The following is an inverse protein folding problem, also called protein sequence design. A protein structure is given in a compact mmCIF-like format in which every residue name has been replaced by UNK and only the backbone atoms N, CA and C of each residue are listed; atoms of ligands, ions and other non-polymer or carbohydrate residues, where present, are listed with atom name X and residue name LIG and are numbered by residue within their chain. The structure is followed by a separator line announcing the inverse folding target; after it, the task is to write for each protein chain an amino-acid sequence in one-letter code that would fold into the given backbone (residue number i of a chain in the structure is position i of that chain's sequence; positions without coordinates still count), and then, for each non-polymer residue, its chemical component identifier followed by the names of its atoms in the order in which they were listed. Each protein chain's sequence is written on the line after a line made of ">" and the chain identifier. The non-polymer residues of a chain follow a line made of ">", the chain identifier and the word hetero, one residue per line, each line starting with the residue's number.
data_IF_102446902633
#
_entry.id   IF_102446902633
#
_cell.length_a   1.000
_cell.length_b   1.000
_cell.length_c   1.000
_cell.angle_alpha   90.00
_cell.angle_beta   90.00
_cell.angle_gamma   90.00
#
_symmetry.space_group_name_H-M   'P 1'
#
loop_
_entity.id
_entity.type
_entity.pdbx_description
1 polymer ?
#
# COMPACT_ATOMS: atom_id res chain seq x y z
N UNK A 1 13.92 -36.16 73.99
CA UNK A 1 13.98 -37.82 74.23
C UNK A 1 13.19 -38.55 72.69
N UNK A 2 14.20 -38.57 71.31
CA UNK A 2 14.58 -39.78 71.01
C UNK A 2 13.65 -41.03 70.86
N UNK A 3 13.90 -41.27 69.32
CA UNK A 3 13.05 -42.46 68.31
C UNK A 3 12.31 -42.74 67.78
N UNK A 4 11.47 -42.65 66.73
CA UNK A 4 11.31 -43.74 66.13
C UNK A 4 11.82 -43.80 64.56
N UNK A 5 12.41 -44.57 64.28
CA UNK A 5 13.57 -44.81 63.24
C UNK A 5 12.98 -45.72 62.63
N UNK A 6 13.44 -45.49 61.07
CA UNK A 6 13.44 -46.45 59.77
C UNK A 6 11.87 -46.17 58.93
N UNK A 7 12.04 -45.94 57.86
CA UNK A 7 11.60 -46.63 56.54
C UNK A 7 11.28 -45.64 55.55
N UNK A 8 11.63 -46.00 53.79
CA UNK A 8 12.69 -46.47 53.17
C UNK A 8 12.79 -45.91 52.18
N UNK A 9 13.63 -45.89 51.55
CA UNK A 9 14.51 -45.45 50.15
C UNK A 9 13.61 -45.88 49.26
N UNK A 10 12.98 -44.93 47.85
CA UNK A 10 13.32 -45.01 46.79
C UNK A 10 12.39 -44.11 45.82
N UNK A 11 13.44 -42.67 45.78
CA UNK A 11 14.08 -43.33 44.18
C UNK A 11 13.26 -42.34 43.46
N UNK A 12 13.19 -41.09 43.01
CA UNK A 12 13.25 -40.64 41.02
C UNK A 12 13.80 -39.16 41.07
N UNK A 13 15.14 -39.27 40.53
CA UNK A 13 15.41 -37.95 40.07
C UNK A 13 15.20 -38.56 38.43
N UNK A 14 14.22 -37.85 37.99
CA UNK A 14 13.31 -37.44 36.85
C UNK A 14 14.51 -36.47 36.56
N UNK A 15 15.39 -36.80 35.36
CA UNK A 15 16.13 -36.03 34.71
C UNK A 15 15.16 -34.64 34.02
N UNK A 16 15.92 -33.35 34.03
CA UNK A 16 15.65 -32.02 33.20
C UNK A 16 16.15 -32.57 32.39
N UNK A 17 15.72 -32.95 31.07
CA UNK A 17 16.24 -33.86 29.50
C UNK A 17 14.91 -32.13 29.05
N UNK A 18 16.11 -30.97 29.02
CA UNK A 18 15.48 -30.21 28.38
C UNK A 18 15.73 -30.76 27.06
N UNK A 19 14.57 -30.39 26.14
CA UNK A 19 13.98 -30.88 24.29
C UNK A 19 14.67 -29.10 23.66
N UNK A 20 15.74 -29.21 24.07
CA UNK A 20 15.78 -29.04 22.49
C UNK A 20 15.18 -28.93 21.40
N UNK A 21 14.18 -28.39 20.66
CA UNK A 21 13.51 -28.67 20.03
C UNK A 21 14.01 -27.85 18.66
N UNK A 22 15.34 -28.23 17.98
CA UNK A 22 15.76 -28.08 16.78
C UNK A 22 14.85 -27.33 16.09
N UNK A 23 14.57 -26.32 16.02
CA UNK A 23 13.85 -25.63 14.96
C UNK A 23 14.54 -25.64 13.88
N UNK A 24 13.60 -26.60 13.13
CA UNK A 24 14.20 -26.73 11.46
C UNK A 24 14.40 -25.53 10.55
N UNK A 25 15.30 -25.69 9.99
CA UNK A 25 15.86 -24.42 9.24
C UNK A 25 14.36 -23.66 8.66
N UNK A 26 13.85 -22.55 9.06
CA UNK A 26 13.22 -21.55 8.25
C UNK A 26 13.35 -21.46 6.57
N UNK A 27 12.89 -21.89 5.93
CA UNK A 27 12.93 -22.07 4.63
C UNK A 27 12.65 -20.64 4.75
N UNK A 28 13.79 -19.79 4.18
CA UNK A 28 13.69 -18.12 3.57
C UNK A 28 12.33 -18.54 2.60
N UNK A 29 11.50 -17.55 2.66
CA UNK A 29 10.88 -17.29 1.19
C UNK A 29 11.21 -17.05 0.49
N UNK A 30 10.98 -17.83 -1.49
CA UNK A 30 11.65 -17.62 -2.14
C UNK A 30 11.42 -15.89 -2.34
N UNK A 31 12.37 -14.92 -1.90
CA UNK A 31 12.53 -13.53 -2.64
C UNK A 31 13.06 -13.09 -3.76
N UNK A 32 12.60 -13.94 -4.55
CA UNK A 32 13.01 -13.79 -5.95
C UNK A 32 11.85 -12.77 -6.56
N UNK A 33 12.33 -12.03 -7.57
CA UNK A 33 10.80 -11.34 -8.21
C UNK A 33 10.56 -10.15 -7.57
N UNK A 34 9.29 -9.69 -7.94
CA UNK A 34 9.07 -8.36 -7.26
C UNK A 34 7.72 -8.96 -6.53
N UNK A 35 7.86 -7.99 -4.98
CA UNK A 35 6.84 -7.54 -4.48
C UNK A 35 5.79 -6.97 -4.51
N UNK A 36 4.40 -7.33 -5.54
CA UNK A 36 3.49 -5.96 -5.73
C UNK A 36 2.53 -5.80 -4.83
N UNK A 37 2.29 -4.30 -3.92
CA UNK A 37 1.11 -4.58 -2.84
C UNK A 37 0.27 -3.56 -3.65
N UNK A 38 -0.64 -3.98 -3.59
CA UNK A 38 -1.90 -2.79 -4.49
C UNK A 38 -3.34 -2.53 -3.04
N UNK A 39 -3.45 -1.11 -3.19
CA UNK A 39 -4.23 -0.62 -2.16
C UNK A 39 -5.74 -0.35 -2.85
N UNK A 40 -6.63 -0.86 -2.41
CA UNK A 40 -7.91 -0.65 -3.16
C UNK A 40 -8.51 0.92 -3.25
N UNK A 41 -9.15 1.47 -3.44
CA UNK A 41 -10.04 2.50 -3.42
C UNK A 41 -11.02 2.89 -2.42
N UNK A 42 -11.94 3.95 -3.10
CA UNK A 42 -13.08 4.08 -2.10
C UNK A 42 -13.78 2.57 -1.65
N UNK A 43 -14.47 1.85 -1.51
CA UNK A 43 -15.40 0.87 -0.64
C UNK A 43 -14.55 -0.58 -0.83
N UNK A 44 -13.49 -0.37 -1.48
CA UNK A 44 -12.75 -1.63 -1.52
C UNK A 44 -11.10 -2.24 -0.35
N UNK A 45 -12.59 -2.43 0.73
CA UNK A 45 -11.82 -2.57 2.16
C UNK A 45 -10.43 -3.51 2.05
N UNK A 46 -10.72 -4.58 1.42
CA UNK A 46 -9.72 -5.86 1.68
C UNK A 46 -8.39 -5.39 0.48
N UNK A 47 -8.69 -4.65 -0.24
CA UNK A 47 -7.83 -4.27 -1.69
C UNK A 47 -8.34 -5.58 -2.60
N UNK A 48 -9.30 -6.20 -2.80
CA UNK A 48 -9.58 -7.09 -3.21
C UNK A 48 -10.55 -6.91 -4.46
N UNK A 49 -10.86 -6.02 -4.72
CA UNK A 49 -12.14 -5.94 -5.66
C UNK A 49 -11.86 -6.53 -7.00
N UNK A 50 -12.69 -7.03 -7.80
CA UNK A 50 -12.61 -7.98 -8.88
C UNK A 50 -11.91 -7.31 -10.08
N UNK A 51 -11.36 -5.96 -10.14
CA UNK A 51 -10.98 -5.07 -11.49
C UNK A 51 -9.48 -5.34 -11.44
N UNK A 52 -8.78 -6.19 -10.06
CA UNK A 52 -7.37 -6.48 -9.69
C UNK A 52 -7.43 -7.18 -10.33
N UNK A 53 -5.86 -7.26 -11.73
CA UNK A 53 -5.28 -8.85 -11.69
C UNK A 53 -3.80 -8.35 -12.07
N UNK A 54 -3.26 -9.29 -12.32
CA UNK A 54 -2.03 -9.68 -12.74
C UNK A 54 -1.20 -10.77 -11.03
N UNK A 55 0.30 -10.46 -11.31
CA UNK A 55 1.06 -10.83 -10.09
C UNK A 55 0.53 -10.23 -9.13
N UNK A 56 -0.20 -10.15 -7.71
CA UNK A 56 -0.16 -9.59 -6.33
C UNK A 56 0.36 -10.30 -5.50
N UNK A 57 1.52 -9.64 -4.98
CA UNK A 57 1.99 -10.66 -3.61
C UNK A 57 1.06 -10.46 -2.32
N UNK A 58 0.11 -8.65 -2.09
CA UNK A 58 0.09 -8.84 -1.36
C UNK A 58 -1.10 -7.18 -1.06
N UNK A 59 -2.21 -7.27 -0.59
CA UNK A 59 -3.17 -6.49 -0.51
C UNK A 59 -3.42 -6.01 1.19
N UNK A 60 -3.67 -4.20 0.92
CA UNK A 60 -3.42 -3.81 1.93
C UNK A 60 -5.29 -3.09 2.27
N UNK A 61 -5.51 -4.30 3.42
CA UNK A 61 -6.84 -3.85 4.35
C UNK A 61 -6.98 -2.09 5.50
N UNK A 62 -7.93 -2.02 4.86
CA UNK A 62 -8.48 -0.54 5.83
C UNK A 62 -9.74 -0.03 5.44
N UNK A 63 -10.10 0.93 6.27
CA UNK A 63 -11.81 1.26 5.79
C UNK A 63 -12.21 1.42 4.83
N UNK A 64 -11.56 2.07 3.85
CA UNK A 64 -11.65 2.76 2.74
C UNK A 64 -12.82 3.69 2.80
N UNK A 65 -12.63 4.72 3.27
CA UNK A 65 -13.89 5.33 3.26
C UNK A 65 -12.91 6.94 3.09
N UNK A 66 -13.45 7.91 2.21
CA UNK A 66 -12.76 9.05 1.72
C UNK A 66 -12.67 10.19 2.93
N UNK A 67 -12.09 9.71 3.98
CA UNK A 67 -11.60 10.81 4.99
C UNK A 67 -10.19 10.18 5.31
N UNK A 68 -9.26 11.58 6.11
CA UNK A 68 -8.35 11.54 6.43
C UNK A 68 -7.87 10.76 7.61
N UNK A 69 -8.91 10.55 8.74
CA UNK A 69 -8.20 9.55 9.51
C UNK A 69 -8.40 8.07 8.61
N UNK A 70 -9.67 7.73 8.14
CA UNK A 70 -9.10 6.35 7.29
C UNK A 70 -8.23 6.33 6.26
N UNK A 71 -7.19 6.96 5.36
CA UNK A 71 -6.40 7.24 4.30
C UNK A 71 -5.23 7.03 5.63
N UNK A 72 -4.78 8.07 6.61
CA UNK A 72 -4.13 7.46 7.91
C UNK A 72 -4.05 5.88 7.95
N UNK A 73 -5.12 5.63 8.16
CA UNK A 73 -4.60 4.17 8.70
C UNK A 73 -4.16 3.22 7.58
N UNK A 74 -4.84 3.23 6.40
CA UNK A 74 -4.07 2.65 5.08
C UNK A 74 -3.03 3.19 4.33
N UNK A 75 -2.23 3.79 5.29
CA UNK A 75 -0.93 4.75 5.03
C UNK A 75 -0.03 3.85 6.21
N UNK A 76 -0.50 3.90 7.29
CA UNK A 76 -0.09 3.15 8.32
C UNK A 76 0.39 1.04 8.22
N UNK A 77 -0.76 1.00 7.59
CA UNK A 77 -1.02 -0.51 7.00
C UNK A 77 0.23 -0.91 5.69
N UNK A 78 0.28 -0.22 4.87
CA UNK A 78 0.89 0.36 3.70
C UNK A 78 2.38 -0.51 4.35
N UNK A 79 2.40 0.86 5.58
CA UNK A 79 4.21 1.24 5.84
C UNK A 79 4.05 -0.18 6.29
N UNK A 80 3.50 -0.48 7.59
CA UNK A 80 4.12 -1.95 8.34
C UNK A 80 4.27 -2.91 7.40
N UNK A 81 3.03 -3.52 6.52
CA UNK A 81 3.44 -4.64 5.84
C UNK A 81 4.75 -4.43 4.79
N UNK A 82 4.86 -3.32 4.18
CA UNK A 82 6.26 -2.95 3.01
C UNK A 82 6.98 -2.71 4.16
N UNK A 83 6.95 -3.00 5.87
CA UNK A 83 8.43 -3.42 6.42
C UNK A 83 8.38 -4.61 7.24
N UNK A 84 7.63 -5.24 7.20
CA UNK A 84 7.19 -6.50 7.42
C UNK A 84 8.20 -7.33 6.65
N UNK A 85 8.22 -7.05 5.44
CA UNK A 85 8.43 -7.35 4.02
C UNK A 85 10.02 -7.13 3.97
N UNK A 86 10.17 -6.28 4.00
CA UNK A 86 11.81 -5.86 4.09
C UNK A 86 12.49 -6.66 5.06
N UNK A 87 11.89 -6.94 6.06
CA UNK A 87 12.42 -7.61 7.09
C UNK A 87 12.73 -9.02 6.95
N UNK A 88 11.77 -9.81 5.86
CA UNK A 88 12.07 -10.88 5.46
C UNK A 88 13.04 -10.94 4.66
N UNK A 89 12.98 -10.18 3.40
CA UNK A 89 13.09 -9.96 1.88
C UNK A 89 13.96 -8.75 2.09
N UNK A 90 14.83 -8.79 2.44
CA UNK A 90 15.45 -7.42 2.40
C UNK A 90 16.00 -6.44 1.29
N UNK A 91 16.15 -7.65 -0.04
CA UNK A 91 16.61 -7.04 -1.48
C UNK A 91 15.72 -7.16 -2.13
N UNK A 92 14.60 -7.24 -2.23
CA UNK A 92 13.45 -7.60 -2.99
C UNK A 92 13.05 -6.42 -3.01
N UNK A 93 12.43 -6.12 -4.42
CA UNK A 93 11.67 -4.99 -5.49
C UNK A 93 10.71 -4.72 -4.48
N UNK A 94 10.34 -3.59 -4.00
CA UNK A 94 8.22 -3.41 -3.60
C UNK A 94 8.11 -2.54 -4.72
N UNK A 95 6.75 -2.92 -5.39
CA UNK A 95 6.20 -2.12 -6.28
C UNK A 95 4.73 -2.01 -5.79
N UNK A 96 4.18 -0.34 -5.12
CA UNK A 96 3.30 -0.18 -4.22
C UNK A 96 2.03 0.43 -5.31
N UNK A 97 1.07 -0.26 -5.66
CA UNK A 97 0.04 0.16 -6.49
C UNK A 97 -1.07 0.92 -5.69
N UNK A 98 -1.52 2.01 -6.07
CA UNK A 98 -2.63 2.46 -5.94
C UNK A 98 -4.03 2.39 -6.59
N UNK A 99 -4.90 2.78 -6.43
CA UNK A 99 -5.97 3.11 -6.73
C UNK A 99 -7.00 4.20 -6.16
N UNK A 100 -7.52 5.44 -6.93
CA UNK A 100 -8.49 6.08 -6.30
C UNK A 100 -7.95 6.89 -5.09
N UNK A 101 -9.15 6.60 -3.50
CA UNK A 101 -8.69 6.44 -2.33
C UNK A 101 -7.17 5.89 -2.22
N UNK A 102 -6.66 4.48 -2.63
CA UNK A 102 -5.64 4.05 -2.23
C UNK A 102 -4.55 4.60 -3.22
N UNK A 103 -5.03 5.57 -4.32
CA UNK A 103 -3.40 6.04 -4.49
C UNK A 103 -2.91 7.17 -3.63
N UNK A 104 -4.40 8.01 -2.91
CA UNK A 104 -3.66 8.91 -2.07
C UNK A 104 -2.88 8.07 -0.66
N UNK A 105 -3.45 6.90 -0.50
CA UNK A 105 -2.62 5.90 0.68
C UNK A 105 -1.27 6.02 0.09
N UNK A 106 -0.70 5.58 -1.17
CA UNK A 106 0.17 5.40 -1.65
C UNK A 106 1.17 6.85 -1.75
N UNK A 107 0.27 7.40 -2.22
CA UNK A 107 0.94 8.89 -2.51
C UNK A 107 1.66 9.39 -0.95
N UNK A 108 0.52 9.35 -0.20
CA UNK A 108 1.03 9.90 1.22
C UNK A 108 1.78 9.14 1.67
N UNK A 109 2.15 8.11 1.66
CA UNK A 109 3.14 6.94 2.20
C UNK A 109 4.76 7.26 1.67
N UNK A 110 4.46 7.40 0.47
CA UNK A 110 6.21 7.74 -0.64
C UNK A 110 6.14 9.09 -0.10
N UNK A 111 5.56 10.11 -0.11
CA UNK A 111 5.46 11.12 0.78
C UNK A 111 6.59 11.62 1.94
N UNK A 112 5.41 10.82 2.77
CA UNK A 112 6.31 10.55 4.45
C UNK A 112 7.22 9.77 4.58
N UNK A 113 7.63 8.75 4.04
CA UNK A 113 8.71 7.36 4.15
C UNK A 113 9.46 7.46 3.38
N UNK A 114 9.74 7.98 2.02
CA UNK A 114 11.21 8.12 0.96
C UNK A 114 12.43 7.45 1.93
N UNK A 115 12.93 8.40 2.20
CA UNK A 115 13.86 8.50 3.31
C UNK A 115 14.32 7.14 3.91
N UNK A 116 13.17 6.33 4.19
CA UNK A 116 12.96 4.96 5.66
C UNK A 116 13.40 3.34 4.82
N UNK A 117 13.40 3.60 3.09
CA UNK A 117 13.07 2.17 2.14
C UNK A 117 13.54 2.65 1.26
N UNK A 118 13.87 1.46 0.66
CA UNK A 118 15.15 1.75 -0.68
C UNK A 118 14.52 0.13 -1.56
N UNK A 119 14.66 0.57 -2.83
CA UNK A 119 14.02 -0.25 -3.93
C UNK A 119 12.64 -0.91 -3.84
N UNK A 120 12.19 0.70 -4.23
CA UNK A 120 10.93 0.25 -4.16
C UNK A 120 10.21 1.43 -5.57
N UNK A 121 9.22 1.00 -6.09
CA UNK A 121 8.63 2.28 -6.70
C UNK A 121 7.19 2.04 -6.58
N UNK A 122 6.68 3.36 -7.57
CA UNK A 122 4.69 3.61 -7.01
C UNK A 122 4.47 3.64 -8.41
N UNK A 123 3.03 3.31 -8.24
CA UNK A 123 2.21 3.59 -9.47
C UNK A 123 0.83 4.03 -9.35
N UNK A 124 0.09 5.60 -9.10
CA UNK A 124 -0.65 5.88 -8.43
C UNK A 124 -1.72 6.42 -9.97
N UNK A 125 -2.81 5.21 -9.35
CA UNK A 125 -3.85 5.19 -10.73
C UNK A 125 -5.33 5.93 -10.04
N UNK A 126 -5.65 7.43 -10.93
CA UNK A 126 -6.85 8.27 -10.39
C UNK A 126 -6.69 8.57 -8.86
N UNK A 127 -5.19 9.54 -8.68
CA UNK A 127 -5.19 9.81 -7.78
C UNK A 127 -5.68 11.10 -7.44
N UNK A 128 -6.38 11.42 -6.20
CA UNK A 128 -7.03 12.76 -5.89
C UNK A 128 -5.91 13.39 -5.44
N UNK A 129 -4.88 13.21 -4.79
CA UNK A 129 -3.70 14.15 -4.55
C UNK A 129 -2.71 14.72 -5.65
N UNK A 130 -3.05 14.00 -6.78
CA UNK A 130 -2.04 14.77 -7.81
C UNK A 130 -1.84 16.24 -7.99
N UNK A 131 -0.62 16.55 -8.25
CA UNK A 131 -0.25 17.60 -7.82
C UNK A 131 -1.07 18.46 -9.62
N UNK A 132 -1.14 19.74 -10.10
CA UNK A 132 -1.12 20.41 -11.06
C UNK A 132 0.16 20.14 -11.85
N UNK A 133 -0.04 20.04 -13.60
CA UNK A 133 0.62 19.95 -14.15
C UNK A 133 -0.48 19.74 -15.79
N UNK A 134 -0.07 18.65 -16.40
CA UNK A 134 -1.15 18.72 -17.67
C UNK A 134 -2.47 18.39 -16.85
N UNK A 135 -3.59 19.44 -17.07
CA UNK A 135 -4.80 19.31 -16.59
C UNK A 135 -4.42 19.90 -14.93
N UNK A 136 -5.34 19.80 -13.85
CA UNK A 136 -5.58 20.25 -12.83
C UNK A 136 -5.54 19.33 -11.75
N UNK A 137 -5.09 20.26 -10.41
CA UNK A 137 -4.90 19.08 -8.93
C UNK A 137 -5.91 18.53 -9.11
N UNK A 138 -5.79 16.67 -8.47
CA UNK A 138 -6.72 16.10 -8.25
C UNK A 138 -8.41 16.87 -7.03
N UNK A 139 -8.93 16.37 -6.95
CA UNK A 139 -9.61 16.59 -6.01
C UNK A 139 -9.55 16.77 -4.82
N UNK A 140 -8.51 16.27 -4.03
CA UNK A 140 -8.54 16.25 -2.85
C UNK A 140 -7.73 17.85 -2.74
N UNK A 141 -7.31 18.76 -3.38
CA UNK A 141 -7.04 19.42 -3.51
C UNK A 141 -7.78 20.99 -3.44
N UNK A 142 -8.95 20.49 -3.95
CA UNK A 142 -10.12 21.42 -4.48
C UNK A 142 -10.35 21.98 -2.88
N UNK A 143 -10.75 23.56 -3.14
CA UNK A 143 -11.11 24.42 -1.86
C UNK A 143 -12.80 23.37 -1.43
N UNK A 144 -13.20 23.41 -1.68
CA UNK A 144 -14.66 22.90 -0.99
C UNK A 144 -14.55 20.91 -0.75
N UNK A 145 -13.49 20.49 -1.15
CA UNK A 145 -13.14 19.25 -0.63
C UNK A 145 -12.39 19.51 0.51
N UNK A 146 -11.20 19.67 0.08
CA UNK A 146 -10.07 19.29 1.49
C UNK A 146 -10.22 19.88 2.69
N UNK A 147 -11.45 20.82 2.98
CA UNK A 147 -11.80 20.90 4.53
C UNK A 147 -12.60 19.88 5.19
N UNK A 148 -13.59 18.50 3.93
CA UNK A 148 -14.24 17.54 4.21
C UNK A 148 -13.67 16.42 4.51
N UNK A 149 -12.47 16.68 3.93
CA UNK A 149 -11.68 14.99 3.79
C UNK A 149 -10.67 14.83 4.92
N UNK A 150 -10.49 15.99 5.34
CA UNK A 150 -9.04 16.50 6.11
C UNK A 150 -7.65 15.59 5.86
N UNK A 151 -6.85 16.31 6.80
CA UNK A 151 -5.09 15.63 6.21
C UNK A 151 -5.04 13.95 6.84
N UNK A 152 -4.51 13.09 6.30
CA UNK A 152 -3.61 13.05 5.25
C UNK A 152 -3.83 13.37 4.19
N UNK A 153 -5.78 13.21 3.82
CA UNK A 153 -6.28 13.20 2.41
C UNK A 153 -6.14 14.09 2.05
N UNK A 154 -6.59 15.53 2.07
CA UNK A 154 -6.31 16.81 1.60
C UNK A 154 -5.10 17.31 1.51
N UNK A 155 -5.12 18.57 0.55
CA UNK A 155 -4.06 18.37 -0.41
C UNK A 155 -3.80 17.77 -1.58
N UNK A 156 -2.66 18.35 -2.50
CA UNK A 156 -1.97 17.56 -3.52
C UNK A 156 -0.27 18.44 -3.32
N UNK A 157 0.64 16.99 -3.99
CA UNK A 157 1.98 17.42 -4.05
C UNK A 157 2.33 16.80 -5.19
N UNK A 158 3.57 16.54 -5.73
CA UNK A 158 4.32 16.00 -6.39
C UNK A 158 5.98 15.65 -5.68
N UNK A 159 5.69 15.51 -3.97
CA UNK A 159 6.94 15.50 -3.36
C UNK A 159 7.58 13.96 -3.21
N UNK A 160 8.07 12.76 -3.94
CA UNK A 160 8.31 11.65 -4.06
C UNK A 160 9.63 10.97 -3.22
N UNK A 161 10.62 12.17 -3.26
CA UNK A 161 11.90 11.77 -2.93
C UNK A 161 12.42 11.70 -3.96
N UNK A 162 13.20 10.60 -4.01
CA UNK A 162 13.70 9.47 -4.87
C UNK A 162 13.45 8.57 -5.90
N UNK A 163 11.86 8.44 -5.30
CA UNK A 163 11.47 6.99 -5.79
C UNK A 163 10.75 7.17 -6.56
N UNK A 164 10.80 6.30 -7.99
CA UNK A 164 10.24 6.17 -9.23
C UNK A 164 8.72 6.20 -8.52
N UNK A 165 8.06 7.24 -9.01
CA UNK A 165 6.39 7.37 -9.18
C UNK A 165 6.03 7.44 -10.72
N UNK A 166 5.23 6.29 -11.57
CA UNK A 166 3.98 6.62 -12.06
C UNK A 166 3.10 7.24 -11.62
N UNK A 167 2.32 8.16 -12.38
CA UNK A 167 1.07 8.87 -12.13
C UNK A 167 -0.10 8.28 -13.52
N UNK A 168 -0.95 8.04 -13.47
CA UNK A 168 -2.05 7.85 -14.19
C UNK A 168 -3.15 8.39 -13.84
N UNK A 169 -4.12 9.54 -14.91
CA UNK A 169 -4.95 10.24 -15.22
C UNK A 169 -5.60 10.44 -16.81
N UNK A 170 -7.23 10.14 -16.41
CA UNK A 170 -7.79 10.13 -17.75
C UNK A 170 -9.14 10.42 -17.79
N UNK A 171 -9.13 11.57 -17.85
CA UNK A 171 -10.63 12.13 -18.19
C UNK A 171 -11.50 12.16 -16.69
N UNK A 172 -10.85 12.18 -15.61
CA UNK A 172 -11.49 11.86 -14.57
C UNK A 172 -11.53 12.93 -13.79
N UNK A 173 -12.56 13.34 -12.71
CA UNK A 173 -13.21 14.18 -11.69
C UNK A 173 -11.82 14.16 -10.53
N UNK A 174 -11.46 12.61 -9.92
CA UNK A 174 -10.88 12.33 -8.90
C UNK A 174 -8.98 12.51 -9.11
N UNK A 175 -8.45 12.56 -10.41
CA UNK A 175 -7.49 12.82 -10.21
C UNK A 175 -6.99 14.26 -11.29
N UNK A 176 -8.26 14.95 -11.57
CA UNK A 176 -7.93 15.86 -12.45
C UNK A 176 -9.57 16.59 -12.19
N UNK A 177 -9.28 17.95 -10.84
CA UNK A 177 -10.66 18.27 -10.43
C UNK A 177 -11.61 19.31 -12.27
N UNK A 178 -11.17 19.24 -13.33
CA UNK A 178 -11.95 20.07 -14.54
C UNK A 178 -11.84 18.93 -15.18
N UNK A 179 -11.90 17.86 -15.42
CA UNK A 179 -11.51 17.03 -15.94
C UNK A 179 -13.13 17.01 -17.27
N UNK A 180 -13.33 16.73 -18.34
CA UNK A 180 -14.22 17.23 -19.29
C UNK A 180 -15.32 16.59 -18.85
N UNK A 181 -15.28 15.43 -18.18
CA UNK A 181 -16.81 14.18 -18.13
C UNK A 181 -17.01 14.55 -16.66
N UNK A 182 -16.67 15.37 -15.82
CA UNK A 182 -16.93 15.47 -14.69
C UNK A 182 -16.99 15.36 -13.88
N UNK A 183 -18.59 15.72 -12.59
CA UNK A 183 -19.20 14.69 -12.21
C UNK A 183 -20.15 13.35 -12.47
N UNK A 184 -20.17 13.78 -13.96
CA UNK A 184 -21.22 12.87 -14.58
C UNK A 184 -19.98 12.06 -15.19
N UNK A 185 -19.07 12.26 -15.45
CA UNK A 185 -17.93 10.66 -15.99
C UNK A 185 -17.69 9.71 -14.62
N UNK A 186 -17.97 10.47 -13.54
CA UNK A 186 -17.20 9.65 -12.30
C UNK A 186 -18.56 8.88 -11.91
N UNK A 187 -20.06 9.25 -11.87
CA UNK A 187 -21.03 9.07 -11.44
C UNK A 187 -21.49 7.68 -12.43
N UNK A 188 -21.45 7.80 -13.68
CA UNK A 188 -22.84 7.61 -14.55
C UNK A 188 -22.05 6.98 -15.73
N UNK A 189 -20.69 7.45 -16.05
CA UNK A 189 -20.27 6.98 -17.33
C UNK A 189 -18.77 5.68 -17.33
N UNK A 190 -18.25 5.67 -15.79
CA UNK A 190 -17.63 5.13 -15.48
C UNK A 190 -16.33 5.35 -15.59
N UNK A 191 -15.96 6.60 -16.09
CA UNK A 191 -14.60 7.27 -16.25
C UNK A 191 -13.55 7.13 -15.29
N UNK A 192 -13.77 7.20 -13.83
CA UNK A 192 -13.28 6.74 -12.63
C UNK A 192 -12.61 5.36 -12.91
N UNK A 193 -13.29 3.98 -13.55
CA UNK A 193 -12.75 2.93 -13.33
C UNK A 193 -12.53 2.25 -14.80
N UNK A 194 -11.91 3.32 -15.67
CA UNK A 194 -11.83 2.90 -17.13
C UNK A 194 -9.98 3.17 -16.86
N UNK A 195 -9.87 2.06 -16.29
CA UNK A 195 -8.04 2.01 -15.90
C UNK A 195 -7.61 0.85 -16.20
N UNK A 196 -6.06 0.42 -16.46
CA UNK A 196 -5.16 -0.90 -16.85
C UNK A 196 -5.23 -1.31 -15.34
N UNK A 197 -5.91 -2.22 -14.66
CA UNK A 197 -6.00 -3.13 -13.35
C UNK A 197 -4.91 -4.26 -13.26
N UNK A 198 -4.33 -4.25 -14.39
CA UNK A 198 -3.31 -5.53 -14.53
C UNK A 198 -2.01 -4.62 -14.02
N UNK A 199 -1.50 -5.15 -13.00
CA UNK A 199 -0.60 -4.26 -12.27
C UNK A 199 1.10 -4.75 -12.82
N UNK A 200 0.86 -6.40 -13.92
CA UNK A 200 1.89 -6.45 -14.60
C UNK A 200 2.08 -5.91 -16.06
N UNK A 201 1.50 -4.81 -16.39
CA UNK A 201 1.83 -3.69 -17.42
C UNK A 201 2.50 -2.36 -16.75
N UNK A 202 2.46 -2.16 -15.98
CA UNK A 202 3.38 -1.23 -15.06
C UNK A 202 4.88 -2.05 -14.51
N UNK A 203 5.93 -1.27 -15.65
CA UNK A 203 7.21 -1.71 -14.94
C UNK A 203 7.72 -1.63 -13.52
N UNK A 204 8.38 -2.11 -13.06
CA UNK A 204 9.33 -1.90 -11.87
C UNK A 204 10.13 -0.54 -11.82
N UNK A 205 10.35 -0.02 -12.70
CA UNK A 205 11.07 1.46 -12.72
C UNK A 205 10.43 2.58 -13.09
N UNK A 206 9.08 1.76 -13.01
CA UNK A 206 7.54 3.02 -13.93
C UNK A 206 8.32 4.42 -13.43
N UNK A 207 8.12 5.63 -14.01
CA UNK A 207 7.73 6.88 -13.51
C UNK A 207 7.46 7.78 -14.12
N UNK A 208 6.64 8.79 -14.13
CA UNK A 208 6.33 9.80 -15.33
C UNK A 208 4.61 9.82 -14.87
N UNK A 209 4.24 10.26 -16.10
CA UNK A 209 2.96 10.61 -15.65
C UNK A 209 2.07 10.43 -16.94
N UNK A 210 1.09 9.72 -16.91
CA UNK A 210 0.55 9.39 -18.62
C UNK A 210 -0.95 10.53 -18.17
N UNK A 211 -1.32 11.44 -18.58
CA UNK A 211 -2.29 12.42 -18.93
C UNK A 211 -3.18 12.29 -19.93
N UNK A 212 -4.45 11.82 -19.97
CA UNK A 212 -5.23 11.71 -21.08
C UNK A 212 -4.27 10.96 -22.39
N UNK A 213 -3.99 9.44 -21.96
CA UNK A 213 -3.08 8.80 -23.32
C UNK A 213 -1.61 9.42 -23.49
N UNK A 214 -1.37 10.14 -23.02
CA UNK A 214 -0.06 10.85 -22.80
C UNK A 214 0.96 10.96 -22.34
N UNK A 215 2.02 9.98 -22.84
CA UNK A 215 3.53 10.24 -21.35
C UNK A 215 4.07 11.43 -21.46
N UNK A 216 4.58 11.97 -20.27
CA UNK A 216 5.24 12.74 -20.14
C UNK A 216 6.30 12.13 -19.04
N UNK A 217 7.55 12.38 -19.41
CA UNK A 217 8.74 11.57 -18.56
C UNK A 217 9.18 12.24 -17.48
#
# INVERSE_FOLDING_TARGET
>A
MMRKLAALLAGLMVAAGGVYALAGPAQADDCGGTYTIVVGGTGDNDSNAPYWSGNISQRVGYPAQPIGVNARQGVNELNRLIRDHRNACPGQHVKAVGFSLGAAVVHTWVTENWETFDNVNAVLIADPKRAAGPGNAGAAAHPLVAPVVGAPLAGADNFFGDVPVLTLCTNDIICDINASSGLPGYLWEGKHGNYNFNVDVYTDDARGQWFNGVYIP
#
